data_IF_325135221576
#
_entry.id   IF_325135221576
#
_cell.length_a   1.000
_cell.length_b   1.000
_cell.length_c   1.000
_cell.angle_alpha   90.00
_cell.angle_beta   90.00
_cell.angle_gamma   90.00
#
_symmetry.space_group_name_H-M   'P 1'
#
loop_
_entity.id
_entity.type
_entity.pdbx_description
1 polymer ?
#
# COMPACT_ATOMS: atom_id res chain seq x y z
N UNK A 1 -12.90 3.51 -16.73
CA UNK A 1 -11.05 3.77 -16.58
C UNK A 1 -10.53 2.85 -17.99
N UNK A 2 -10.46 3.65 -18.97
CA UNK A 2 -9.73 3.56 -20.35
C UNK A 2 -8.79 2.83 -20.02
N UNK A 3 -8.50 1.44 -20.83
CA UNK A 3 -7.00 0.87 -19.71
C UNK A 3 -6.04 0.95 -20.98
N UNK A 4 -5.62 2.39 -20.91
CA UNK A 4 -4.17 2.47 -22.49
C UNK A 4 -3.15 1.63 -22.30
N UNK A 5 -3.09 0.59 -21.82
CA UNK A 5 -1.97 0.13 -21.51
C UNK A 5 -2.25 -1.76 -21.23
N UNK A 6 -3.32 -1.88 -21.60
CA UNK A 6 -3.86 -3.43 -21.49
C UNK A 6 -2.99 -4.57 -22.89
N UNK A 7 -2.46 -3.81 -23.77
CA UNK A 7 -1.22 -4.78 -24.70
C UNK A 7 -0.28 -4.52 -24.46
N UNK A 8 0.19 -3.51 -23.48
CA UNK A 8 1.90 -3.92 -23.44
C UNK A 8 1.83 -4.94 -22.00
N UNK A 9 3.54 -5.53 -21.64
CA UNK A 9 4.17 -6.85 -20.94
C UNK A 9 4.16 -6.18 -19.64
N UNK A 10 3.60 -7.06 -18.83
CA UNK A 10 3.57 -6.89 -17.19
C UNK A 10 5.17 -6.66 -16.59
N UNK A 11 5.32 -5.58 -15.80
CA UNK A 11 6.80 -5.26 -15.07
C UNK A 11 7.43 -3.68 -15.19
N UNK A 12 8.31 -3.46 -15.06
CA UNK A 12 8.91 -2.35 -14.36
C UNK A 12 9.18 -1.66 -15.72
N UNK A 13 8.51 -0.49 -16.10
CA UNK A 13 8.43 0.21 -17.65
C UNK A 13 9.18 1.67 -17.08
N UNK A 14 9.57 2.31 -17.54
CA UNK A 14 9.75 3.48 -18.01
C UNK A 14 9.89 4.28 -18.96
N UNK A 15 8.54 5.35 -18.79
CA UNK A 15 8.46 5.97 -20.03
C UNK A 15 9.56 7.29 -20.57
N UNK A 16 9.97 7.88 -21.49
CA UNK A 16 10.83 9.50 -21.81
C UNK A 16 9.88 10.09 -20.72
N UNK A 17 10.98 11.06 -19.83
CA UNK A 17 10.52 11.45 -19.06
C UNK A 17 9.38 11.51 -18.09
N UNK A 18 9.14 10.57 -17.64
CA UNK A 18 8.82 9.91 -16.44
C UNK A 18 9.31 9.06 -15.67
N UNK A 19 8.43 8.63 -14.55
CA UNK A 19 9.54 7.69 -12.77
C UNK A 19 9.10 6.81 -13.76
N UNK A 20 10.30 5.82 -13.49
CA UNK A 20 9.75 3.80 -13.51
C UNK A 20 8.20 3.98 -12.31
N UNK A 21 7.40 3.16 -13.42
CA UNK A 21 5.98 2.26 -12.71
C UNK A 21 6.48 1.09 -12.75
N UNK A 22 5.55 0.27 -12.33
CA UNK A 22 5.40 -1.25 -12.28
C UNK A 22 4.00 -1.23 -12.94
N UNK A 23 3.73 -2.04 -14.61
CA UNK A 23 2.88 -1.80 -15.25
C UNK A 23 2.18 -3.45 -15.09
N UNK A 24 0.86 -3.38 -14.60
CA UNK A 24 0.18 -4.50 -14.44
C UNK A 24 -0.87 -4.77 -14.95
N UNK A 25 -1.56 -5.37 -15.90
CA UNK A 25 -3.26 -5.75 -16.58
C UNK A 25 -3.53 -4.46 -16.89
N UNK A 26 -2.70 -3.26 -17.41
CA UNK A 26 -3.02 -1.77 -18.11
C UNK A 26 -2.87 -0.94 -16.48
N UNK A 27 -2.72 -1.59 -15.78
CA UNK A 27 -2.43 -0.41 -14.57
C UNK A 27 -1.25 0.06 -14.39
N UNK A 28 -0.81 1.33 -14.35
CA UNK A 28 0.11 1.92 -13.91
C UNK A 28 0.50 1.84 -12.35
N UNK A 29 1.41 1.45 -11.56
CA UNK A 29 1.37 1.17 -10.48
C UNK A 29 2.59 2.17 -10.18
N UNK A 30 2.83 2.87 -8.28
CA UNK A 30 3.82 3.48 -8.00
C UNK A 30 5.20 2.30 -8.31
N UNK A 31 6.06 2.22 -8.97
CA UNK A 31 7.42 1.17 -8.52
C UNK A 31 7.97 1.54 -6.82
N UNK A 32 7.45 0.22 -6.38
CA UNK A 32 8.25 0.69 -4.87
C UNK A 32 9.14 -0.72 -5.18
N UNK A 33 10.51 -0.56 -4.26
CA UNK A 33 11.72 -1.62 -4.22
C UNK A 33 11.24 -2.82 -3.68
N UNK A 34 11.35 -4.04 -4.33
CA UNK A 34 10.96 -5.27 -3.53
C UNK A 34 9.18 -5.74 -4.27
N UNK A 35 8.65 -4.79 -4.88
CA UNK A 35 7.32 -5.31 -5.41
C UNK A 35 7.74 -5.82 -6.99
N UNK A 36 6.99 -7.18 -6.99
CA UNK A 36 7.04 -7.54 -8.30
C UNK A 36 5.33 -8.90 -8.11
N UNK A 37 5.49 -9.21 -9.43
CA UNK A 37 3.96 -9.88 -9.70
C UNK A 37 3.57 -10.80 -8.63
N UNK A 38 4.09 -11.75 -7.67
CA UNK A 38 3.54 -12.63 -7.15
C UNK A 38 3.34 -12.38 -5.77
N UNK A 39 4.22 -10.85 -5.45
CA UNK A 39 3.94 -9.99 -4.29
C UNK A 39 2.25 -8.99 -4.77
N UNK A 40 1.94 -8.49 -5.89
CA UNK A 40 0.84 -8.60 -6.46
C UNK A 40 -0.02 -9.23 -5.69
N UNK A 41 -0.31 -10.38 -6.21
CA UNK A 41 -1.31 -11.72 -5.56
C UNK A 41 -1.44 -11.98 -3.94
N UNK A 42 -0.38 -11.26 -3.35
CA UNK A 42 -0.30 -11.28 -1.42
C UNK A 42 -2.12 -10.85 -1.25
N UNK A 43 -2.51 -9.75 -1.56
CA UNK A 43 -4.06 -10.25 -0.94
C UNK A 43 -4.55 -10.84 -0.77
N UNK A 44 -4.83 -11.62 -1.90
CA UNK A 44 -5.31 -13.62 -2.17
C UNK A 44 -4.82 -14.60 -1.02
N UNK A 45 -3.68 -14.63 -1.01
CA UNK A 45 -2.74 -15.46 -0.03
C UNK A 45 -3.32 -15.09 1.30
N UNK A 46 -3.09 -13.90 1.45
CA UNK A 46 -3.07 -13.24 3.12
C UNK A 46 -4.04 -13.56 3.99
N UNK A 47 -3.65 -14.44 5.07
CA UNK A 47 -4.64 -14.76 6.21
C UNK A 47 -4.99 -13.83 6.96
N UNK A 48 -6.22 -12.83 6.52
CA UNK A 48 -6.79 -12.05 7.11
C UNK A 48 -7.41 -12.68 8.75
N UNK A 49 -7.66 -11.69 9.58
CA UNK A 49 -7.66 -11.36 11.08
C UNK A 49 -8.65 -10.45 11.44
N UNK A 50 -9.60 -10.55 12.42
CA UNK A 50 -10.64 -9.67 12.75
C UNK A 50 -9.85 -8.36 13.62
N UNK A 51 -9.14 -8.03 13.59
CA UNK A 51 -8.20 -7.17 14.29
C UNK A 51 -7.37 -6.41 13.42
N UNK A 52 -6.95 -6.92 12.07
CA UNK A 52 -6.36 -6.76 11.23
C UNK A 52 -6.92 -4.88 10.36
N UNK A 53 -6.12 -3.80 10.39
CA UNK A 53 -6.74 -2.59 9.13
C UNK A 53 -6.05 -2.20 8.33
N UNK A 54 -6.94 -2.30 7.00
CA UNK A 54 -6.25 -1.93 5.70
C UNK A 54 -6.72 -0.53 5.56
N UNK A 55 -5.65 0.28 5.12
CA UNK A 55 -5.63 1.40 4.91
C UNK A 55 -5.31 1.34 3.30
N UNK A 56 -6.18 1.78 2.87
CA UNK A 56 -6.79 1.76 1.18
C UNK A 56 -6.30 3.04 0.67
N UNK A 57 -5.37 3.33 -0.15
CA UNK A 57 -5.21 4.85 -0.44
C UNK A 57 -4.96 4.59 -2.06
N UNK A 58 -5.31 5.75 -2.91
CA UNK A 58 -5.11 6.33 -4.29
C UNK A 58 -3.57 6.56 -3.64
N UNK A 59 -2.25 6.96 -4.51
CA UNK A 59 -0.84 7.01 -4.43
C UNK A 59 -1.53 8.52 -4.07
N UNK A 60 -0.62 9.34 -3.10
CA UNK A 60 -0.75 10.98 -3.07
C UNK A 60 -1.55 11.17 -2.32
N UNK A 61 -2.96 10.19 -1.71
CA UNK A 61 -3.81 10.68 -1.17
C UNK A 61 -3.57 10.78 0.43
N UNK A 62 -2.57 11.32 0.69
CA UNK A 62 -2.56 11.18 2.64
C UNK A 62 -1.97 9.69 3.36
N UNK A 63 -1.65 9.05 2.24
CA UNK A 63 -0.98 7.58 2.79
C UNK A 63 -0.26 7.51 4.00
N UNK A 64 0.75 8.56 4.25
CA UNK A 64 1.59 8.87 5.28
C UNK A 64 0.95 9.12 6.40
N UNK A 65 -0.41 10.60 6.40
CA UNK A 65 -0.67 10.87 7.64
C UNK A 65 -1.85 9.62 8.16
N UNK A 66 -2.72 9.22 7.25
CA UNK A 66 -3.41 7.93 7.81
C UNK A 66 -2.72 7.15 8.85
N UNK A 67 -1.59 6.47 7.93
CA UNK A 67 -0.84 5.02 8.51
C UNK A 67 -0.17 6.06 10.05
N UNK A 68 -0.06 6.96 10.17
CA UNK A 68 0.66 7.95 10.99
C UNK A 68 -0.56 8.24 12.30
N UNK A 69 -1.75 8.39 12.27
CA UNK A 69 -3.07 8.64 12.85
C UNK A 69 -3.82 7.12 13.37
N UNK A 70 -3.54 6.12 12.17
CA UNK A 70 -3.86 4.85 12.70
C UNK A 70 -2.33 4.08 14.03
N UNK A 71 -1.44 4.23 13.43
CA UNK A 71 -0.65 3.63 14.55
C UNK A 71 -0.07 4.31 15.99
N UNK A 72 -0.58 6.03 16.15
CA UNK A 72 -0.12 6.37 17.65
C UNK A 72 -1.61 6.09 17.78
N UNK A 73 -3.02 5.71 17.33
CA UNK A 73 -3.92 5.50 17.86
C UNK A 73 -4.05 3.95 18.80
N UNK A 74 -3.16 3.24 18.06
CA UNK A 74 -2.88 1.70 18.28
C UNK A 74 -1.33 1.86 19.32
N UNK A 75 -0.76 2.84 19.79
CA UNK A 75 0.12 2.73 20.99
C UNK A 75 1.45 2.45 19.94
N UNK A 76 1.51 2.02 18.42
CA UNK A 76 2.65 1.36 17.78
C UNK A 76 3.70 2.25 17.82
N UNK A 77 3.54 3.60 17.76
CA UNK A 77 4.27 4.16 17.55
C UNK A 77 4.31 5.20 18.48
N UNK A 78 5.02 6.04 18.83
CA UNK A 78 5.44 7.22 19.57
C UNK A 78 6.24 8.32 18.86
N UNK A 79 5.28 9.23 17.48
CA UNK A 79 6.19 10.22 17.02
C UNK A 79 6.28 11.42 17.81
N UNK A 80 5.58 11.41 18.61
CA UNK A 80 5.90 12.86 19.58
C UNK A 80 7.25 12.90 20.16
N UNK A 81 7.74 11.62 20.35
CA UNK A 81 8.89 11.27 21.38
C UNK A 81 10.41 11.34 20.51
N UNK A 82 9.80 10.74 19.21
CA UNK A 82 10.88 9.97 18.29
C UNK A 82 11.83 10.77 17.77
N UNK A 83 12.80 11.33 17.82
CA UNK A 83 13.66 11.99 17.17
C UNK A 83 13.53 12.11 15.50
N UNK A 84 13.21 11.26 15.00
CA UNK A 84 13.20 11.15 13.86
C UNK A 84 14.15 10.90 13.05
N UNK A 85 15.20 10.30 13.78
CA UNK A 85 16.83 9.42 13.20
C UNK A 85 16.08 8.08 13.17
N UNK A 86 14.87 7.67 12.91
CA UNK A 86 14.47 6.25 12.85
C UNK A 86 13.37 6.45 11.49
N UNK A 87 13.58 7.31 10.54
CA UNK A 87 12.33 7.85 9.62
C UNK A 87 12.12 6.43 8.45
N UNK A 88 12.68 5.27 8.65
CA UNK A 88 12.65 4.06 8.12
C UNK A 88 11.58 3.45 8.72
N UNK A 89 10.61 3.70 10.13
CA UNK A 89 9.98 3.00 11.02
C UNK A 89 8.47 2.37 10.72
N UNK A 90 8.13 3.69 10.01
CA UNK A 90 6.66 3.41 9.58
C UNK A 90 6.40 2.40 8.85
N UNK A 91 7.04 2.11 7.86
CA UNK A 91 6.63 1.24 6.79
C UNK A 91 7.64 -0.24 7.14
N UNK A 92 7.83 -0.41 8.48
CA UNK A 92 7.66 -2.04 9.02
C UNK A 92 7.06 -1.99 9.96
N UNK A 93 6.12 -1.03 10.74
CA UNK A 93 4.78 -0.74 11.49
C UNK A 93 3.43 -0.92 10.79
N UNK A 94 3.51 0.07 9.30
CA UNK A 94 2.54 -0.29 8.65
C UNK A 94 2.96 -0.69 7.14
N UNK A 95 3.37 -2.02 6.68
CA UNK A 95 3.76 -1.88 5.69
C UNK A 95 2.99 -2.30 4.23
N UNK A 96 3.50 -1.70 2.76
CA UNK A 96 2.92 -1.62 2.27
C UNK A 96 2.29 -3.46 1.31
N UNK A 97 1.16 -3.59 1.01
CA UNK A 97 0.70 -5.09 0.82
C UNK A 97 1.65 -5.55 -0.11
N UNK A 98 1.55 -4.92 -1.47
CA UNK A 98 2.62 -5.82 -2.06
C UNK A 98 4.04 -5.44 -2.76
N UNK A 99 4.89 -5.10 -1.28
CA UNK A 99 5.98 -5.15 -0.98
C UNK A 99 6.86 -6.15 -0.38
N UNK A 100 6.41 -6.81 0.58
CA UNK A 100 7.06 -8.01 1.18
C UNK A 100 6.47 -9.38 1.03
N UNK A 101 7.04 -10.28 1.31
CA UNK A 101 6.24 -11.60 1.28
C UNK A 101 5.51 -12.02 2.79
N UNK A 102 4.57 -13.05 1.72
CA UNK A 102 3.38 -13.56 2.44
C UNK A 102 3.62 -13.34 4.11
N UNK A 103 5.03 -14.61 4.71
CA UNK A 103 5.03 -14.76 5.88
C UNK A 103 5.64 -13.42 6.71
N UNK A 104 5.96 -12.31 5.83
CA UNK A 104 6.03 -11.31 7.27
C UNK A 104 5.20 -10.42 7.60
N UNK A 105 3.86 -10.52 6.66
CA UNK A 105 2.93 -9.72 7.41
C UNK A 105 2.27 -10.89 8.36
N UNK A 106 2.28 -11.97 8.21
CA UNK A 106 1.85 -13.41 9.38
C UNK A 106 2.75 -13.49 10.53
N UNK A 107 3.57 -12.93 10.68
CA UNK A 107 4.21 -12.23 11.85
C UNK A 107 4.13 -11.36 12.43
N UNK A 108 3.85 -10.19 11.93
CA UNK A 108 3.68 -8.94 12.62
C UNK A 108 2.75 -9.01 13.64
N UNK A 109 2.57 -8.23 15.09
CA UNK A 109 1.97 -8.49 15.97
C UNK A 109 0.58 -7.71 15.69
N UNK A 110 -0.28 -8.74 16.04
CA UNK A 110 -1.59 -7.84 16.30
C UNK A 110 -2.25 -6.64 17.38
N UNK A 111 -3.11 -6.12 16.91
CA UNK A 111 -3.81 -5.95 16.02
C UNK A 111 -2.61 -5.58 14.13
N UNK A 112 -2.79 -5.97 13.34
CA UNK A 112 -1.74 -5.14 12.67
C UNK A 112 -2.20 -4.08 11.94
N UNK A 113 -1.72 -3.33 10.97
CA UNK A 113 -1.85 -2.37 10.08
C UNK A 113 -1.51 -2.73 8.73
N UNK A 114 -1.86 -2.70 7.02
CA UNK A 114 -1.50 -2.90 6.39
C UNK A 114 -1.60 -1.93 5.13
N UNK A 115 -1.26 -1.40 4.73
CA UNK A 115 -1.63 0.05 3.05
C UNK A 115 -1.46 -0.76 2.16
N UNK A 116 -2.58 0.06 1.29
CA UNK A 116 -2.42 -1.00 -0.23
C UNK A 116 -2.84 1.07 -1.25
N UNK A 117 -2.13 0.50 -2.17
CA UNK A 117 -2.49 0.97 -3.32
C UNK A 117 -3.04 0.23 -4.80
N UNK A 118 -3.10 -0.79 -4.30
CA UNK A 118 -3.46 -1.54 -5.57
C UNK A 118 -5.05 -1.16 -6.14
N UNK A 119 -5.27 -1.60 -7.56
CA UNK A 119 -6.73 -1.49 -7.55
C UNK A 119 -7.20 -2.22 -7.01
N UNK A 120 -8.80 -1.94 -7.14
CA UNK A 120 -9.82 -3.05 -6.47
C UNK A 120 -9.74 -4.00 -6.91
N UNK A 121 -9.61 -4.61 -8.17
CA UNK A 121 -9.72 -6.17 -8.77
C UNK A 121 -8.71 -6.52 -8.43
N UNK A 122 -7.20 -6.16 -7.91
CA UNK A 122 -6.03 -7.06 -7.11
C UNK A 122 -6.63 -7.43 -5.48
N UNK A 123 -7.57 -6.33 -4.85
CA UNK A 123 -8.00 -6.43 -3.34
C UNK A 123 -8.83 -7.79 -3.51
N UNK A 124 -8.20 -8.92 -2.57
CA UNK A 124 -9.42 -10.01 -2.12
C UNK A 124 -10.26 -9.61 -0.97
N UNK A 125 -11.50 -8.64 -1.39
CA UNK A 125 -12.26 -8.45 0.24
C UNK A 125 -12.72 -9.22 0.53
N UNK A 126 -12.32 -9.08 1.90
CA UNK A 126 -12.79 -10.23 3.20
C UNK A 126 -13.65 -9.47 4.50
N UNK A 127 -14.42 -9.99 5.01
CA UNK A 127 -15.75 -9.63 5.97
C UNK A 127 -14.71 -9.00 7.19
N UNK A 128 -13.30 -9.87 7.38
CA UNK A 128 -12.93 -9.78 8.49
C UNK A 128 -12.23 -8.27 9.06
N UNK A 129 -11.36 -7.83 8.12
CA UNK A 129 -10.62 -6.73 7.96
C UNK A 129 -11.00 -5.36 8.27
N UNK A 130 -10.99 -4.55 8.95
CA UNK A 130 -11.16 -2.76 8.95
C UNK A 130 -10.75 -2.38 7.71
N UNK A 131 -11.62 -1.83 6.85
CA UNK A 131 -10.95 -1.07 6.06
C UNK A 131 -11.38 0.50 6.14
N UNK A 132 -9.87 0.96 5.94
CA UNK A 132 -10.01 2.91 6.04
C UNK A 132 -9.76 3.19 4.65
N UNK A 133 -10.68 3.51 3.67
CA UNK A 133 -10.23 4.34 2.24
C UNK A 133 -10.43 5.47 2.55
N UNK A 134 -9.56 6.17 2.06
CA UNK A 134 -8.92 7.66 1.87
C UNK A 134 -9.43 8.36 0.27
N UNK A 135 -9.98 8.85 0.10
CA UNK A 135 -10.01 9.48 -0.95
C UNK A 135 -9.32 11.23 -0.85
N UNK A 136 -9.36 11.54 -2.05
CA UNK A 136 -8.57 12.98 -2.29
C UNK A 136 -8.85 13.83 -3.54
N UNK A 137 -9.68 14.67 -4.02
CA UNK A 137 -9.93 15.26 -4.82
C UNK A 137 -8.77 14.93 -6.08
N UNK A 138 -9.05 14.12 -7.41
CA UNK A 138 -8.05 13.93 -8.43
C UNK A 138 -7.44 15.08 -8.97
N UNK A 139 -7.73 16.10 -9.17
CA UNK A 139 -7.29 17.62 -8.76
C UNK A 139 -5.87 17.63 -7.98
N UNK A 140 -6.10 17.61 -6.90
CA UNK A 140 -5.47 17.56 -5.80
C UNK A 140 -3.91 16.63 -6.04
N UNK A 141 -4.71 15.55 -6.02
CA UNK A 141 -3.77 14.61 -6.12
C UNK A 141 -2.32 14.44 -7.89
N UNK A 142 -3.24 14.93 -8.48
CA UNK A 142 -2.06 15.26 -9.75
C UNK A 142 -1.28 16.55 -9.67
N UNK A 143 -1.48 18.03 -8.79
CA UNK A 143 -0.57 18.98 -8.34
C UNK A 143 0.41 18.19 -7.60
N UNK A 144 0.57 16.90 -6.99
CA UNK A 144 1.65 16.37 -5.85
C UNK A 144 2.31 15.33 -6.28
#
# INVERSE_FOLDING_TARGET
MLNLYKNLPNGVVQFPGHPRAYLVDGFLLPASPGKDEEKLKTPQRLKYHETDILVCTYPKSGTYWTNFICAQLLGKADFINDSGEEGHTLFRIVPQMDVWPVEYYENLPQPRIIYSHLPMCYMAVNEKPKYIVVMRNPKDVLVR
#
